data_IF_778143273837
#
_entry.id   IF_778143273837
#
_cell.length_a   1.000
_cell.length_b   1.000
_cell.length_c   1.000
_cell.angle_alpha   90.00
_cell.angle_beta   90.00
_cell.angle_gamma   90.00
#
_symmetry.space_group_name_H-M   'P 1'
#
loop_
_entity.id
_entity.type
_entity.pdbx_description
1 polymer ?
#
# COMPACT_ATOMS: atom_id res chain seq x y z
N UNK A 1 -2.09 24.09 9.06
CA UNK A 1 -3.27 24.33 8.92
C UNK A 1 -3.29 24.48 7.15
N UNK A 2 -3.60 22.97 6.61
CA UNK A 2 -4.02 22.53 5.28
C UNK A 2 -5.15 23.38 4.86
N UNK A 3 -4.92 24.04 3.46
CA UNK A 3 -6.37 24.60 2.38
C UNK A 3 -7.23 23.35 2.37
N UNK A 4 -8.23 23.07 2.51
CA UNK A 4 -9.27 22.54 2.10
C UNK A 4 -9.79 22.55 0.91
N UNK A 5 -9.07 23.44 -0.04
CA UNK A 5 -9.56 23.54 -1.35
C UNK A 5 -8.24 22.70 -2.41
N UNK A 6 -7.35 21.96 -1.98
CA UNK A 6 -6.03 22.13 -1.86
C UNK A 6 -6.10 20.17 -1.97
N UNK A 7 -7.12 19.85 -1.21
CA UNK A 7 -7.50 18.16 -0.93
C UNK A 7 -6.85 17.62 -2.21
N UNK A 8 -5.97 16.46 -1.96
CA UNK A 8 -5.50 16.13 -3.14
C UNK A 8 -6.93 14.97 -3.61
N UNK A 9 -7.67 14.41 -2.41
CA UNK A 9 -8.34 13.33 -2.15
C UNK A 9 -9.39 13.74 -2.95
N UNK A 10 -10.14 15.29 -3.18
CA UNK A 10 -11.16 15.86 -3.96
C UNK A 10 -10.82 16.07 -5.10
N UNK A 11 -9.44 16.27 -6.00
CA UNK A 11 -8.96 16.15 -7.08
C UNK A 11 -9.21 14.68 -7.81
N UNK A 12 -8.57 14.16 -7.05
CA UNK A 12 -8.62 12.10 -7.36
C UNK A 12 -9.96 11.85 -7.55
N UNK A 13 -10.96 12.01 -6.68
CA UNK A 13 -12.51 11.78 -6.45
C UNK A 13 -13.30 12.46 -7.70
N UNK A 14 -13.09 13.55 -8.03
CA UNK A 14 -13.07 14.30 -9.56
C UNK A 14 -12.91 13.48 -11.12
N UNK A 15 -11.21 13.22 -11.21
CA UNK A 15 -11.16 12.54 -12.23
C UNK A 15 -11.70 11.30 -11.87
N UNK A 16 -11.94 10.63 -11.23
CA UNK A 16 -12.20 9.18 -11.26
C UNK A 16 -14.01 9.05 -11.11
N UNK A 17 -14.62 10.17 -10.73
CA UNK A 17 -15.77 10.10 -10.86
C UNK A 17 -16.76 10.92 -12.18
N UNK A 18 -15.76 11.67 -12.94
CA UNK A 18 -16.69 12.36 -13.91
C UNK A 18 -16.65 11.63 -15.25
N UNK A 19 -16.13 10.09 -15.18
CA UNK A 19 -15.72 8.91 -16.12
C UNK A 19 -17.21 8.36 -16.39
N UNK A 20 -18.12 8.59 -15.29
CA UNK A 20 -19.08 7.60 -15.65
C UNK A 20 -20.96 8.33 -14.86
N UNK A 21 -20.48 9.73 -13.83
CA UNK A 21 -21.82 10.53 -13.34
C UNK A 21 -21.81 11.89 -13.24
N UNK A 22 -22.95 12.67 -13.98
CA UNK A 22 -22.91 13.47 -14.51
C UNK A 22 -23.09 13.68 -12.80
N UNK A 23 -22.37 14.90 -12.43
CA UNK A 23 -22.45 15.90 -11.18
C UNK A 23 -23.41 15.60 -10.23
N UNK A 24 -22.95 14.61 -9.18
CA UNK A 24 -23.57 14.82 -7.44
C UNK A 24 -22.79 15.50 -6.79
N UNK A 25 -23.13 16.29 -5.60
CA UNK A 25 -22.55 16.52 -4.29
C UNK A 25 -21.85 15.39 -3.76
N UNK A 26 -20.51 15.29 -3.24
CA UNK A 26 -19.93 14.18 -2.29
C UNK A 26 -19.32 13.43 -2.90
N UNK A 27 -18.11 13.48 -3.95
CA UNK A 27 -17.75 12.13 -4.62
C UNK A 27 -16.73 11.38 -4.33
N UNK A 28 -16.83 10.59 -3.44
CA UNK A 28 -15.91 9.89 -3.20
C UNK A 28 -16.55 8.15 -3.80
N UNK A 29 -15.51 8.05 -4.33
CA UNK A 29 -15.27 6.79 -5.98
C UNK A 29 -15.62 5.78 -4.82
N UNK A 30 -16.44 4.58 -5.40
CA UNK A 30 -16.26 3.24 -4.96
C UNK A 30 -15.22 2.96 -5.36
N UNK A 31 -15.09 2.04 -4.42
CA UNK A 31 -13.71 0.70 -4.92
C UNK A 31 -13.66 0.18 -6.37
N UNK A 32 -14.43 -0.07 -6.92
CA UNK A 32 -14.89 -0.48 -7.89
C UNK A 32 -14.76 0.58 -8.74
N UNK A 33 -15.18 1.90 -9.04
CA UNK A 33 -15.24 2.82 -9.84
C UNK A 33 -13.53 3.11 -9.86
N UNK A 34 -13.06 3.26 -9.09
CA UNK A 34 -11.18 3.49 -8.92
C UNK A 34 -10.70 2.44 -9.30
N UNK A 35 -10.98 1.29 -9.35
CA UNK A 35 -10.29 0.12 -10.41
C UNK A 35 -10.61 0.31 -11.61
N UNK A 36 -11.46 0.32 -12.36
CA UNK A 36 -12.49 1.31 -13.53
C UNK A 36 -11.23 2.26 -13.92
N UNK A 37 -10.60 3.00 -13.63
CA UNK A 37 -10.42 4.37 -13.62
C UNK A 37 -8.81 3.77 -13.78
N UNK A 38 -8.45 3.13 -13.08
CA UNK A 38 -7.04 2.63 -13.30
C UNK A 38 -6.88 1.90 -14.46
N UNK A 39 -7.64 0.76 -14.53
CA UNK A 39 -7.56 -0.22 -15.80
C UNK A 39 -7.74 0.72 -16.95
N UNK A 40 -7.81 2.07 -17.08
CA UNK A 40 -8.13 3.14 -18.64
C UNK A 40 -6.89 4.11 -18.35
N UNK A 41 -6.07 3.60 -17.74
CA UNK A 41 -4.86 4.83 -17.68
C UNK A 41 -3.53 3.51 -18.00
N UNK A 42 -2.63 4.07 -18.74
CA UNK A 42 -1.02 3.37 -19.51
C UNK A 42 -0.64 3.68 -18.04
N UNK A 43 -0.14 2.92 -17.57
CA UNK A 43 1.26 2.76 -16.03
C UNK A 43 2.10 3.92 -15.93
N UNK A 44 2.39 4.38 -17.26
CA UNK A 44 3.50 5.38 -17.09
C UNK A 44 2.54 6.80 -16.52
N UNK A 45 1.49 6.62 -17.17
CA UNK A 45 0.64 8.24 -16.97
C UNK A 45 -0.22 8.08 -14.92
N UNK A 46 -0.09 6.97 -14.32
CA UNK A 46 -0.59 6.71 -13.12
C UNK A 46 0.36 7.50 -12.61
N UNK A 47 -0.62 7.87 -11.62
CA UNK A 47 -0.30 8.66 -10.22
C UNK A 47 0.99 8.05 -9.32
N UNK A 48 1.74 8.37 -8.69
CA UNK A 48 2.83 8.13 -7.71
C UNK A 48 1.99 7.04 -6.98
N UNK A 49 1.33 7.37 -6.19
CA UNK A 49 0.65 6.83 -5.19
C UNK A 49 0.38 5.33 -5.66
N UNK A 50 -0.11 5.34 -7.25
CA UNK A 50 -0.46 3.36 -7.42
C UNK A 50 -0.08 3.48 -8.69
N UNK A 51 0.74 4.09 -9.14
CA UNK A 51 1.47 3.26 -9.88
C UNK A 51 2.28 2.19 -9.88
N UNK A 52 2.37 1.18 -10.48
CA UNK A 52 2.98 -0.07 -9.80
C UNK A 52 4.68 0.36 -9.86
N UNK A 53 5.01 -0.34 -8.65
CA UNK A 53 5.80 0.08 -7.98
C UNK A 53 7.46 -0.17 -8.86
N UNK A 54 7.29 -1.66 -9.48
CA UNK A 54 8.63 -1.84 -10.93
C UNK A 54 8.89 -0.51 -11.39
N UNK A 55 7.71 0.42 -11.76
CA UNK A 55 7.98 1.52 -12.75
C UNK A 55 8.90 2.79 -11.90
N UNK A 56 8.46 2.78 -10.90
CA UNK A 56 9.09 3.99 -10.02
C UNK A 56 10.40 3.00 -9.21
N UNK A 57 10.62 2.09 -8.78
CA UNK A 57 11.82 1.90 -8.23
C UNK A 57 12.49 1.13 -9.23
N UNK A 58 13.32 1.60 -9.44
CA UNK A 58 14.42 1.11 -10.17
C UNK A 58 15.20 -0.40 -9.17
N UNK A 59 14.54 -1.27 -9.21
CA UNK A 59 14.95 -2.24 -8.19
C UNK A 59 15.53 -3.43 -9.08
N UNK A 60 15.17 -3.61 -10.62
CA UNK A 60 16.49 -4.64 -10.95
C UNK A 60 17.61 -4.48 -11.17
N UNK A 61 17.65 -2.56 -11.44
CA UNK A 61 19.60 -2.37 -11.61
C UNK A 61 19.78 -1.70 -10.26
N UNK A 62 19.64 -2.50 -9.08
CA UNK A 62 20.04 -1.59 -7.75
C UNK A 62 20.52 -3.04 -7.07
N UNK A 63 21.73 -3.23 -6.92
CA UNK A 63 22.27 -4.55 -5.87
C UNK A 63 22.10 -4.68 -4.66
N UNK A 64 20.70 -5.22 -4.24
CA UNK A 64 20.37 -4.80 -2.72
C UNK A 64 21.02 -5.41 -1.78
N UNK A 65 21.58 -5.65 -0.85
CA UNK A 65 22.23 -6.43 0.42
C UNK A 65 21.17 -7.26 1.27
N UNK A 66 20.15 -6.37 1.59
CA UNK A 66 19.24 -6.51 2.31
C UNK A 66 17.48 -6.34 2.05
N UNK A 67 16.41 -6.69 1.84
CA UNK A 67 14.81 -7.08 1.61
C UNK A 67 14.09 -6.57 2.53
N UNK A 68 13.74 -5.76 2.78
CA UNK A 68 12.75 -6.02 4.57
C UNK A 68 11.28 -5.79 3.83
N UNK A 69 10.37 -6.63 4.76
CA UNK A 69 8.80 -6.78 4.42
C UNK A 69 8.16 -6.20 5.67
N UNK A 70 7.16 -5.17 5.45
CA UNK A 70 6.28 -4.44 6.57
C UNK A 70 5.60 -5.72 7.36
N UNK A 71 5.15 -7.02 6.72
CA UNK A 71 4.97 -8.24 7.07
C UNK A 71 5.80 -8.72 8.74
N UNK A 72 7.17 -8.76 7.88
CA UNK A 72 8.21 -9.39 9.15
C UNK A 72 9.05 -8.25 9.70
N UNK A 73 8.65 -7.22 9.94
CA UNK A 73 9.11 -6.14 10.04
C UNK A 73 10.12 -6.26 11.37
N UNK A 74 9.41 -6.65 12.47
CA UNK A 74 9.84 -7.27 13.68
C UNK A 74 11.25 -8.03 13.36
N UNK A 75 10.73 -9.35 12.87
CA UNK A 75 12.14 -10.11 12.79
C UNK A 75 13.79 -9.85 11.87
N UNK A 76 12.87 -8.31 10.75
CA UNK A 76 13.95 -8.37 9.97
C UNK A 76 14.59 -7.25 10.33
N UNK A 77 14.02 -6.60 11.17
CA UNK A 77 14.92 -5.45 12.21
C UNK A 77 15.87 -6.49 13.28
N UNK A 78 15.17 -7.20 13.60
CA UNK A 78 16.06 -8.29 15.08
C UNK A 78 17.09 -8.68 14.15
N UNK A 79 17.36 -8.90 12.61
CA UNK A 79 18.37 -9.50 11.54
C UNK A 79 19.18 -8.54 11.29
N UNK A 80 18.95 -7.28 11.10
CA UNK A 80 19.53 -6.25 10.64
C UNK A 80 20.26 -5.89 12.18
N UNK A 81 20.00 -6.23 13.21
CA UNK A 81 20.72 -5.56 14.50
C UNK A 81 21.50 -6.31 14.75
N UNK A 82 21.24 -7.73 14.35
CA UNK A 82 22.35 -8.81 14.47
C UNK A 82 23.56 -8.34 13.55
N UNK A 83 23.06 -8.13 12.44
CA UNK A 83 24.49 -7.81 11.58
C UNK A 83 25.05 -6.79 12.05
N UNK A 84 24.35 -5.63 12.37
CA UNK A 84 25.09 -4.41 12.26
C UNK A 84 25.69 -4.48 13.90
N UNK A 85 25.27 -4.83 14.85
CA UNK A 85 26.37 -5.72 15.84
C UNK A 85 27.25 -6.58 16.26
N UNK A 86 26.92 -7.38 15.57
CA UNK A 86 27.42 -8.92 15.45
C UNK A 86 27.23 -9.75 16.12
N UNK A 87 27.05 -10.81 16.12
CA UNK A 87 26.32 -11.92 16.85
C UNK A 87 27.03 -12.25 18.04
N UNK A 88 28.02 -11.76 18.96
CA UNK A 88 28.55 -11.81 20.11
C UNK A 88 28.66 -10.69 21.16
N UNK A 89 27.75 -9.69 20.38
CA UNK A 89 27.74 -8.53 21.37
C UNK A 89 26.72 -8.83 22.46
N UNK A 90 27.35 -9.01 23.27
CA UNK A 90 26.51 -8.59 24.77
C UNK A 90 25.81 -7.74 25.36
N UNK A 91 25.57 -6.90 24.01
CA UNK A 91 25.53 -4.81 24.44
C UNK A 91 23.52 -5.08 24.60
N UNK A 92 23.18 -5.92 25.76
CA UNK A 92 21.71 -5.60 26.29
C UNK A 92 21.59 -4.31 26.37
N UNK A 93 22.30 -3.23 26.44
CA UNK A 93 21.93 -1.98 26.42
C UNK A 93 21.65 -0.75 25.46
N UNK A 94 22.82 -1.37 24.09
CA UNK A 94 22.02 -0.73 22.96
C UNK A 94 20.70 -1.64 21.86
N UNK A 95 20.15 -2.99 22.29
CA UNK A 95 18.79 -3.35 21.96
C UNK A 95 17.85 -2.75 22.65
N UNK A 96 18.35 -2.71 23.86
CA UNK A 96 16.75 -1.62 24.69
C UNK A 96 16.80 -0.17 23.97
N UNK A 97 17.52 0.83 23.66
CA UNK A 97 17.48 1.85 23.35
C UNK A 97 16.96 1.75 22.06
N UNK A 98 17.51 1.24 21.14
CA UNK A 98 16.79 0.60 19.88
C UNK A 98 15.53 0.06 19.62
N UNK A 99 15.15 -0.86 20.60
CA UNK A 99 13.43 -1.08 20.92
C UNK A 99 12.81 0.05 21.13
N UNK A 100 13.12 0.77 21.89
CA UNK A 100 12.52 2.60 21.83
C UNK A 100 12.67 3.38 21.34
N UNK A 101 13.35 3.29 20.53
CA UNK A 101 13.26 4.41 19.04
C UNK A 101 12.34 3.49 18.55
N UNK A 102 12.04 2.52 17.79
CA UNK A 102 11.13 1.33 17.22
C UNK A 102 10.17 1.53 17.34
N UNK A 103 9.10 1.72 18.67
CA UNK A 103 8.36 1.61 19.47
C UNK A 103 7.90 3.06 19.25
N UNK A 104 8.40 4.21 18.57
CA UNK A 104 8.26 5.57 18.28
C UNK A 104 8.12 5.98 17.23
N UNK A 105 8.67 4.68 16.20
CA UNK A 105 8.31 4.88 14.50
C UNK A 105 7.30 4.09 14.02
N UNK A 106 7.17 3.26 14.93
CA UNK A 106 5.61 2.24 14.93
C UNK A 106 4.65 3.53 15.07
N UNK A 107 4.14 4.37 14.49
CA UNK A 107 2.74 4.78 14.70
C UNK A 107 2.05 3.80 14.92
N UNK A 108 1.94 4.03 16.56
CA UNK A 108 0.41 3.45 16.78
C UNK A 108 -0.65 4.38 16.66
N UNK A 109 -0.26 5.50 15.81
CA UNK A 109 -1.62 6.52 15.65
C UNK A 109 -2.50 5.76 14.41
N UNK A 110 -3.65 5.08 14.42
CA UNK A 110 -4.29 4.39 13.77
C UNK A 110 -5.57 3.41 14.32
N UNK A 111 -6.09 3.10 15.74
CA UNK A 111 -7.38 2.38 16.10
C UNK A 111 -8.13 3.20 16.90
N UNK A 112 -7.23 4.40 17.63
CA UNK A 112 -8.65 5.13 19.21
C UNK A 112 -8.91 6.49 17.90
N UNK A 113 -8.18 7.27 16.54
CA UNK A 113 -8.37 8.15 16.21
C UNK A 113 -10.20 8.11 15.00
N UNK A 114 -10.25 6.87 14.95
CA UNK A 114 -11.45 6.80 13.69
C UNK A 114 -12.11 5.46 14.24
N UNK A 115 -13.51 5.95 14.49
CA UNK A 115 -14.83 4.83 14.47
C UNK A 115 -14.51 3.52 13.52
N UNK A 116 -14.51 2.52 14.90
CA UNK A 116 -14.73 0.99 13.43
C UNK A 116 -15.17 0.50 12.43
N UNK A 117 -16.36 1.67 12.43
CA UNK A 117 -17.21 1.84 11.73
C UNK A 117 -16.64 2.77 10.09
N UNK A 118 -15.41 3.71 10.13
CA UNK A 118 -14.56 4.16 8.70
C UNK A 118 -13.83 3.06 8.73
N UNK A 119 -13.53 1.88 9.21
CA UNK A 119 -12.48 0.92 8.28
C UNK A 119 -13.36 0.17 7.57
N UNK A 120 -12.91 0.08 6.46
CA UNK A 120 -13.70 -1.30 5.24
C UNK A 120 -12.37 -2.35 5.91
N UNK A 121 -12.49 -3.39 5.58
CA UNK A 121 -12.12 -4.40 5.38
C UNK A 121 -11.31 -4.49 4.02
N UNK A 122 -10.29 -5.45 4.17
CA UNK A 122 -9.85 -5.91 2.73
C UNK A 122 -10.99 -6.19 1.55
N UNK A 123 -11.73 -7.42 2.61
CA UNK A 123 -12.65 -7.98 1.75
C UNK A 123 -13.77 -7.38 1.09
N UNK A 124 -14.50 -6.22 2.45
CA UNK A 124 -15.38 -5.46 1.92
C UNK A 124 -14.87 -4.34 0.49
N UNK A 125 -13.80 -4.05 0.39
CA UNK A 125 -13.14 -3.62 -1.11
C UNK A 125 -13.21 -4.11 -2.37
N UNK A 126 -12.41 -5.44 -1.88
CA UNK A 126 -12.41 -6.42 -3.12
C UNK A 126 -13.90 -7.07 -3.54
N UNK A 127 -14.73 -7.18 -2.49
CA UNK A 127 -15.93 -7.46 -3.01
C UNK A 127 -16.78 -6.88 -4.60
N UNK A 128 -16.71 -5.59 -3.88
CA UNK A 128 -16.92 -4.94 -4.93
C UNK A 128 -16.96 -4.95 -6.41
N UNK A 129 -15.23 -5.41 -6.76
CA UNK A 129 -14.73 -5.58 -7.67
C UNK A 129 -15.44 -6.74 -8.16
N UNK A 130 -15.74 -6.44 -9.66
CA UNK A 130 -15.78 -8.28 -10.59
C UNK A 130 -15.00 -8.47 -11.00
N UNK A 131 -15.17 -10.14 -10.86
CA UNK A 131 -13.72 -10.95 -11.27
C UNK A 131 -13.06 -10.38 -12.35
N UNK A 132 -13.80 -10.09 -13.54
CA UNK A 132 -12.85 -9.18 -14.65
C UNK A 132 -11.99 -8.34 -14.37
N UNK A 133 -12.22 -7.51 -13.63
CA UNK A 133 -11.53 -6.57 -13.07
C UNK A 133 -10.77 -6.81 -12.61
N UNK A 134 -11.05 -7.55 -11.27
CA UNK A 134 -9.69 -7.96 -10.56
C UNK A 134 -8.74 -8.54 -11.44
N UNK A 135 -8.68 -9.20 -12.17
CA UNK A 135 -8.08 -10.49 -12.92
C UNK A 135 -6.94 -8.73 -14.10
N UNK A 136 -7.91 -8.76 -14.29
CA UNK A 136 -7.07 -7.09 -15.44
C UNK A 136 -6.53 -6.25 -14.41
N UNK A 137 -6.62 -6.13 -12.91
CA UNK A 137 -6.02 -5.10 -12.07
C UNK A 137 -4.59 -5.98 -11.73
N UNK A 138 -4.58 -7.36 -11.50
CA UNK A 138 -3.59 -8.16 -11.38
C UNK A 138 -2.77 -8.21 -12.32
N UNK A 139 -3.28 -8.24 -13.55
CA UNK A 139 -1.74 -8.29 -14.80
C UNK A 139 -1.01 -6.96 -14.62
N UNK A 140 -1.82 -5.74 -14.22
CA UNK A 140 -1.33 -4.68 -14.16
C UNK A 140 -0.46 -4.47 -13.68
N UNK A 141 -0.56 -4.74 -12.18
CA UNK A 141 0.57 -4.81 -11.06
C UNK A 141 1.27 -6.48 -10.65
N UNK A 142 1.56 -6.96 -11.99
CA UNK A 142 1.66 -9.12 -11.99
C UNK A 142 3.22 -8.28 -11.52
N UNK A 143 3.91 -7.63 -12.61
CA UNK A 143 5.72 -7.71 -12.09
C UNK A 143 6.03 -7.64 -10.65
N UNK A 144 5.20 -6.33 -10.00
CA UNK A 144 5.48 -6.38 -8.62
C UNK A 144 5.32 -7.56 -7.72
N UNK A 145 4.29 -8.72 -8.05
CA UNK A 145 3.91 -9.45 -7.25
C UNK A 145 4.76 -10.70 -7.19
N UNK A 146 5.62 -10.64 -8.76
CA UNK A 146 6.75 -11.66 -9.10
C UNK A 146 8.02 -10.92 -8.79
N UNK A 147 8.50 -9.88 -8.39
CA UNK A 147 9.66 -9.19 -7.86
C UNK A 147 9.73 -9.10 -6.26
N UNK A 148 8.20 -9.29 -5.37
CA UNK A 148 8.50 -9.00 -4.34
C UNK A 148 8.11 -10.35 -3.75
N UNK A 149 7.69 -11.52 -4.24
CA UNK A 149 7.36 -12.87 -3.89
C UNK A 149 5.76 -12.77 -3.65
N UNK A 150 4.55 -11.83 -3.76
CA UNK A 150 3.69 -12.14 -3.39
C UNK A 150 2.58 -13.03 -4.35
N UNK A 151 1.81 -13.80 -3.61
CA UNK A 151 0.72 -14.67 -4.17
C UNK A 151 -0.49 -13.53 -4.05
N UNK A 152 -1.18 -13.47 -5.17
CA UNK A 152 -2.50 -13.07 -5.39
C UNK A 152 -3.78 -13.69 -5.11
N UNK A 153 -3.60 -14.58 -4.77
CA UNK A 153 -4.71 -15.72 -4.31
C UNK A 153 -5.40 -15.44 -3.41
N UNK A 154 -5.15 -14.47 -2.21
CA UNK A 154 -5.42 -14.24 -1.41
C UNK A 154 -6.82 -12.66 -2.03
N UNK A 155 -6.02 -12.51 -2.73
CA UNK A 155 -7.21 -11.22 -3.76
C UNK A 155 -7.82 -11.61 -4.25
N UNK A 156 -7.62 -12.24 -5.21
CA UNK A 156 -8.68 -13.37 -6.52
C UNK A 156 -9.70 -14.08 -5.56
N UNK A 157 -9.73 -14.52 -4.59
CA UNK A 157 -10.55 -15.46 -3.53
C UNK A 157 -11.79 -14.41 -2.86
N UNK A 158 -11.42 -13.33 -3.16
CA UNK A 158 -12.18 -12.23 -2.54
C UNK A 158 -13.81 -11.82 -3.44
N UNK A 159 -13.90 -12.62 -4.72
CA UNK A 159 -14.57 -12.40 -5.36
C UNK A 159 -15.57 -12.66 -4.88
N UNK A 160 -17.07 -11.72 -5.22
CA UNK A 160 -18.28 -12.23 -4.78
C UNK A 160 -18.76 -13.10 -5.87
#
# INVERSE_FOLDING_TARGET
MVDPSNNRFTVFGRRVSNQRRRMLEGLTPTFDEFVQYLLTLPPAEMDEHWRPMYIDCNACTNSFSLIFKVETMDQDRDYLLSLLLGVNSTGVSLKAELDQIWRRWTNSVGKDTLPASAWKTRHEYFSQVSQQNLRALYELYEPDFLMFGYSPDKYLDMTG
#
